data_IF_123962295381
#
_entry.id   IF_123962295381
#
_cell.length_a   1.000
_cell.length_b   1.000
_cell.length_c   1.000
_cell.angle_alpha   90.00
_cell.angle_beta   90.00
_cell.angle_gamma   90.00
#
_symmetry.space_group_name_H-M   'P 1'
#
loop_
_entity.id
_entity.type
_entity.pdbx_description
1 polymer ?
#
# COMPACT_ATOMS: atom_id res chain seq x y z
N UNK A 1 -10.22 -23.80 -6.48
CA UNK A 1 -9.36 -22.72 -7.13
C UNK A 1 -8.84 -22.07 -5.55
N UNK A 2 -9.84 -21.28 -4.56
CA UNK A 2 -9.65 -20.28 -3.72
C UNK A 2 -9.53 -21.00 -2.94
N UNK A 3 -9.81 -22.46 -2.37
CA UNK A 3 -9.16 -23.70 -1.09
C UNK A 3 -7.36 -23.77 -1.17
N UNK A 4 -6.93 -23.78 -2.21
CA UNK A 4 -5.60 -24.11 -2.45
C UNK A 4 -4.52 -23.13 -2.65
N UNK A 5 -5.65 -21.65 -2.65
CA UNK A 5 -4.59 -20.16 -2.39
C UNK A 5 -5.06 -20.12 -0.72
N UNK A 6 -5.93 -20.33 -0.13
CA UNK A 6 -5.93 -20.76 1.78
C UNK A 6 -4.79 -21.49 2.25
N UNK A 7 -4.41 -22.58 1.41
CA UNK A 7 -3.24 -23.70 1.78
C UNK A 7 -2.31 -23.15 2.00
N UNK A 8 -1.53 -22.28 1.09
CA UNK A 8 0.00 -21.62 1.19
C UNK A 8 0.09 -21.07 2.67
N UNK A 9 1.12 -21.00 2.61
CA UNK A 9 1.82 -20.21 4.70
C UNK A 9 1.36 -18.27 4.16
N UNK A 10 1.00 -18.16 4.76
CA UNK A 10 0.65 -16.60 4.87
C UNK A 10 1.51 -15.94 4.13
N UNK A 11 3.02 -15.72 4.57
CA UNK A 11 4.09 -15.10 3.60
C UNK A 11 3.91 -15.65 1.98
N UNK A 12 3.64 -16.52 1.59
CA UNK A 12 3.61 -16.91 0.47
C UNK A 12 2.23 -16.10 -0.54
N UNK A 13 1.42 -16.23 0.32
CA UNK A 13 0.27 -15.73 -0.26
C UNK A 13 0.14 -13.51 -0.35
N UNK A 14 1.25 -13.41 0.93
CA UNK A 14 1.72 -12.07 0.14
C UNK A 14 2.66 -11.50 -0.37
N UNK A 15 3.40 -13.31 -0.18
CA UNK A 15 4.61 -12.27 -1.92
C UNK A 15 3.69 -12.55 -3.40
N UNK A 16 2.91 -13.45 -3.82
CA UNK A 16 1.93 -13.66 -4.66
C UNK A 16 0.97 -12.04 -4.59
N UNK A 17 0.59 -11.89 -3.70
CA UNK A 17 -0.18 -10.67 -4.16
C UNK A 17 0.69 -8.92 -4.88
N UNK A 18 2.16 -8.93 -3.60
CA UNK A 18 3.23 -7.96 -3.81
C UNK A 18 3.39 -7.93 -5.19
N UNK A 19 4.02 -9.68 -5.46
CA UNK A 19 4.41 -9.75 -7.26
C UNK A 19 3.23 -9.20 -8.24
N UNK A 20 1.89 -9.77 -8.19
CA UNK A 20 0.93 -9.37 -9.04
C UNK A 20 0.53 -8.21 -8.79
N UNK A 21 0.78 -6.87 -7.82
CA UNK A 21 0.28 -5.97 -7.52
C UNK A 21 1.60 -4.92 -8.88
N UNK A 22 2.54 -5.20 -8.40
CA UNK A 22 4.05 -4.75 -9.01
C UNK A 22 4.10 -5.26 -10.38
N UNK A 23 3.64 -6.52 -10.99
CA UNK A 23 3.14 -6.33 -12.52
C UNK A 23 1.93 -5.71 -13.09
N UNK A 24 1.05 -5.63 -12.54
CA UNK A 24 -0.21 -4.40 -12.59
C UNK A 24 0.05 -3.02 -13.10
N UNK A 25 0.96 -2.77 -11.63
CA UNK A 25 2.00 -1.34 -11.51
C UNK A 25 3.19 -1.22 -12.71
N UNK A 26 3.29 -2.12 -13.00
CA UNK A 26 4.53 -2.32 -14.52
C UNK A 26 3.68 -1.79 -15.45
N UNK A 27 2.79 -2.86 -15.76
CA UNK A 27 1.36 -2.64 -16.96
C UNK A 27 0.97 -1.53 -16.78
N UNK A 28 0.60 -0.85 -15.96
CA UNK A 28 -0.10 0.63 -16.04
C UNK A 28 0.63 2.11 -16.10
N UNK A 29 2.42 1.18 -16.10
CA UNK A 29 3.47 2.60 -16.18
C UNK A 29 3.18 2.72 -17.86
N UNK A 30 3.15 1.81 -18.66
CA UNK A 30 3.31 1.83 -20.13
C UNK A 30 2.22 2.51 -20.89
N UNK A 31 0.46 2.18 -19.68
CA UNK A 31 -0.23 2.96 -20.53
C UNK A 31 -0.23 4.63 -20.86
N UNK A 32 -1.26 4.97 -21.35
CA UNK A 32 -1.63 6.46 -21.83
C UNK A 32 -2.12 7.09 -20.61
N UNK A 33 -1.23 8.05 -19.68
CA UNK A 33 -1.71 8.68 -18.22
C UNK A 33 -2.80 8.93 -18.54
N UNK A 34 -4.19 8.15 -17.50
CA UNK A 34 -5.25 8.42 -17.25
C UNK A 34 -5.15 8.73 -16.13
N UNK A 35 -7.13 9.47 -15.88
CA UNK A 35 -7.02 9.30 -14.27
C UNK A 35 -7.05 8.06 -13.15
N UNK A 36 -7.35 6.80 -14.25
CA UNK A 36 -7.83 5.43 -13.88
C UNK A 36 -6.60 4.88 -13.76
N UNK A 37 -4.94 5.10 -14.42
CA UNK A 37 -4.10 4.50 -14.19
C UNK A 37 -3.23 5.24 -13.11
N UNK A 38 -3.39 6.38 -12.76
CA UNK A 38 -3.12 7.11 -11.35
C UNK A 38 -3.59 6.04 -10.12
N UNK A 39 -4.72 6.07 -10.41
CA UNK A 39 -5.16 5.13 -9.03
C UNK A 39 -5.33 3.89 -9.19
N UNK A 40 -5.30 3.25 -10.29
CA UNK A 40 -4.57 1.74 -10.03
C UNK A 40 -3.15 1.56 -9.32
N UNK A 41 -1.95 3.05 -10.19
CA UNK A 41 -0.80 2.90 -9.20
C UNK A 41 -0.74 3.33 -7.80
N UNK A 42 -1.56 4.11 -7.86
CA UNK A 42 -1.27 4.57 -6.00
C UNK A 42 -2.18 3.50 -5.44
N UNK A 43 -3.12 2.27 -5.81
CA UNK A 43 -3.87 1.56 -5.04
C UNK A 43 -2.73 -0.09 -4.98
N UNK A 44 -2.23 -0.14 -6.11
CA UNK A 44 -0.90 -1.30 -6.06
C UNK A 44 -0.03 -0.68 -5.26
N UNK A 45 0.50 0.15 -5.11
CA UNK A 45 1.42 0.91 -4.05
C UNK A 45 0.84 0.52 -3.00
N UNK A 46 -0.06 0.75 -2.42
CA UNK A 46 -0.86 0.90 -1.28
C UNK A 46 -1.01 -1.09 -0.79
N UNK A 47 -1.47 -1.68 -1.63
CA UNK A 47 -1.18 -2.99 -1.51
C UNK A 47 -0.23 -3.97 -1.08
N UNK A 48 0.87 -3.09 -1.76
CA UNK A 48 2.54 -3.97 -1.34
C UNK A 48 2.85 -3.55 0.05
N UNK A 49 2.48 -1.82 0.46
CA UNK A 49 2.82 -1.76 1.99
C UNK A 49 1.69 -2.63 2.95
N UNK A 50 1.07 -2.76 2.45
CA UNK A 50 -0.28 -3.66 3.48
C UNK A 50 0.69 -5.29 3.36
N UNK A 51 0.72 -5.64 2.00
CA UNK A 51 1.63 -7.11 1.83
C UNK A 51 2.58 -7.36 2.68
N UNK A 52 3.38 -6.22 2.48
CA UNK A 52 5.10 -6.27 3.36
C UNK A 52 4.98 -5.99 4.60
N UNK A 53 3.58 -5.77 5.21
CA UNK A 53 3.48 -5.08 6.61
C UNK A 53 4.14 -4.28 7.03
N UNK A 54 4.88 -3.17 5.98
CA UNK A 54 5.22 -1.40 6.19
C UNK A 54 4.36 -0.61 6.57
N UNK A 55 2.67 -1.38 6.50
CA UNK A 55 1.56 -0.22 6.22
C UNK A 55 1.56 0.49 7.97
N UNK A 56 1.52 -0.44 9.21
CA UNK A 56 1.58 -0.22 10.02
C UNK A 56 2.53 0.33 10.51
N UNK A 57 3.65 0.70 10.84
CA UNK A 57 4.93 1.39 10.99
C UNK A 57 4.93 2.80 10.51
N UNK A 58 4.19 2.66 8.85
CA UNK A 58 4.11 4.14 7.73
C UNK A 58 2.62 4.68 8.74
N UNK A 59 1.82 3.92 9.21
CA UNK A 59 0.60 4.88 10.06
C UNK A 59 1.09 5.46 11.10
N UNK A 60 1.51 4.38 11.99
CA UNK A 60 2.49 5.26 13.26
C UNK A 60 2.99 6.23 13.18
N UNK A 61 4.04 6.58 12.37
CA UNK A 61 4.95 7.52 11.62
C UNK A 61 3.57 8.94 10.99
N UNK A 62 3.01 8.71 10.55
CA UNK A 62 2.13 9.47 9.81
C UNK A 62 1.11 9.97 11.36
N UNK A 63 0.57 9.20 12.03
CA UNK A 63 -0.41 9.82 13.46
C UNK A 63 0.68 10.62 14.41
N UNK A 64 2.23 10.25 14.41
CA UNK A 64 2.68 10.51 15.09
C UNK A 64 2.95 11.98 14.78
N UNK A 65 3.32 12.47 13.40
CA UNK A 65 3.75 13.63 13.04
C UNK A 65 2.51 14.34 12.97
N UNK A 66 1.21 13.81 12.66
CA UNK A 66 0.28 14.85 13.13
C UNK A 66 -0.37 15.20 13.71
N UNK A 67 -0.24 13.98 15.20
CA UNK A 67 -0.25 14.66 16.96
C UNK A 67 0.60 15.62 17.09
N UNK A 68 1.73 15.53 16.51
CA UNK A 68 3.10 16.16 16.78
C UNK A 68 2.46 18.03 16.44
N UNK A 69 2.14 17.82 15.29
CA UNK A 69 1.42 19.20 14.25
C UNK A 69 0.65 19.99 14.36
N UNK A 70 -0.75 18.88 14.81
CA UNK A 70 -1.62 19.38 16.21
C UNK A 70 -1.56 20.12 17.48
N UNK A 71 -0.79 19.56 18.11
CA UNK A 71 0.09 19.80 19.41
C UNK A 71 0.81 21.23 19.58
N UNK A 72 1.26 21.29 18.10
CA UNK A 72 1.99 22.76 17.58
C UNK A 72 1.01 23.82 17.50
N UNK A 73 0.24 23.21 16.64
CA UNK A 73 -1.02 24.66 16.21
C UNK A 73 -1.72 24.88 17.32
N UNK A 74 -2.18 23.88 18.35
CA UNK A 74 -3.20 23.89 19.63
C UNK A 74 -2.39 25.04 20.77
N UNK A 75 -0.78 24.59 20.64
CA UNK A 75 -0.35 25.63 21.84
C UNK A 75 0.46 26.90 21.39
N UNK A 76 0.35 27.09 20.04
CA UNK A 76 1.45 28.20 19.51
C UNK A 76 0.85 28.66 18.49
N UNK A 77 -0.67 28.73 18.15
CA UNK A 77 -1.48 29.35 17.33
C UNK A 77 -2.87 29.90 18.32
#
# INVERSE_FOLDING_TARGET
MYAKFMALPFFARRLLIAMASLFVMWVCAYLPKSGLTQVLIGSGAFIIFWATGLLVPFLKVTFFVLRWRLWYVVRYK
#
